data_IF_051185443980
#
_entry.id   IF_051185443980
#
_cell.length_a   1.000
_cell.length_b   1.000
_cell.length_c   1.000
_cell.angle_alpha   90.00
_cell.angle_beta   90.00
_cell.angle_gamma   90.00
#
_symmetry.space_group_name_H-M   'P 1'
#
loop_
_entity.id
_entity.type
_entity.pdbx_description
1 polymer ?
#
# COMPACT_ATOMS: atom_id res chain seq x y z
N UNK A 1 33.94 7.50 -22.15
CA UNK A 1 32.57 7.56 -21.18
C UNK A 1 32.84 6.82 -19.95
N UNK A 2 33.65 6.87 -18.76
CA UNK A 2 33.66 6.64 -17.79
C UNK A 2 32.44 6.03 -16.94
N UNK A 3 31.88 4.70 -17.40
CA UNK A 3 31.18 4.28 -15.97
C UNK A 3 30.95 4.54 -14.47
N UNK A 4 30.53 4.43 -13.74
CA UNK A 4 29.82 4.98 -12.42
C UNK A 4 30.24 3.82 -11.74
N UNK A 5 30.98 3.60 -10.49
CA UNK A 5 31.03 2.04 -9.73
C UNK A 5 30.22 1.54 -9.59
N UNK A 6 30.02 0.25 -9.68
CA UNK A 6 28.54 -0.73 -9.46
C UNK A 6 27.88 -0.80 -8.34
N UNK A 7 28.76 0.02 -7.14
CA UNK A 7 28.14 0.26 -6.02
C UNK A 7 27.21 1.49 -5.80
N UNK A 8 27.08 2.43 -6.92
CA UNK A 8 26.34 3.37 -6.81
C UNK A 8 25.11 2.81 -7.51
N UNK A 9 25.25 2.11 -8.66
CA UNK A 9 23.90 1.58 -9.74
C UNK A 9 22.64 0.60 -8.81
N UNK A 10 23.73 0.00 -7.32
CA UNK A 10 22.90 -0.78 -6.51
C UNK A 10 21.37 0.31 -5.77
N UNK A 11 21.94 1.95 -5.75
CA UNK A 11 20.95 2.24 -5.21
C UNK A 11 19.88 2.69 -5.74
N UNK A 12 19.81 3.14 -7.01
CA UNK A 12 18.78 3.34 -7.33
C UNK A 12 18.21 2.66 -8.29
N UNK A 13 18.46 1.24 -8.46
CA UNK A 13 17.30 0.40 -8.49
C UNK A 13 16.85 -0.27 -7.92
N UNK A 14 15.61 0.59 -6.77
CA UNK A 14 14.72 -0.52 -5.84
C UNK A 14 13.90 -1.35 -6.06
N UNK A 15 14.66 -2.44 -6.02
CA UNK A 15 14.38 -4.32 -6.01
C UNK A 15 14.25 -4.18 -4.67
N UNK A 16 14.22 -3.22 -4.01
CA UNK A 16 13.64 -3.90 -2.37
C UNK A 16 11.94 -4.04 -2.71
N UNK A 17 12.14 -5.89 -2.95
CA UNK A 17 10.96 -6.43 -3.07
C UNK A 17 10.30 -5.90 -1.72
N UNK A 18 9.03 -5.38 -1.84
CA UNK A 18 8.17 -5.70 -0.39
C UNK A 18 8.50 -6.84 0.94
N UNK A 19 9.53 -6.54 2.00
CA UNK A 19 9.23 -8.25 2.09
C UNK A 19 8.68 -7.98 3.93
N UNK A 20 7.82 -7.06 3.99
CA UNK A 20 7.20 -6.54 4.63
C UNK A 20 6.04 -6.01 4.99
N UNK A 21 5.26 -6.33 5.63
CA UNK A 21 3.44 -5.71 5.91
C UNK A 21 4.32 -3.97 6.21
N UNK A 22 4.99 -3.65 7.03
CA UNK A 22 5.70 -2.34 7.55
C UNK A 22 5.85 -1.75 6.15
N UNK A 23 6.86 -2.21 5.45
CA UNK A 23 7.03 -1.78 3.96
C UNK A 23 5.97 -0.93 3.40
N UNK A 24 4.72 -2.65 2.61
CA UNK A 24 3.47 -1.75 2.22
C UNK A 24 2.97 -0.57 3.09
N UNK A 25 2.81 -0.68 4.05
CA UNK A 25 1.99 0.37 5.00
C UNK A 25 2.80 1.69 4.87
N UNK A 26 3.98 1.76 4.88
CA UNK A 26 4.69 2.51 4.52
C UNK A 26 4.72 3.45 3.08
N UNK A 27 4.93 2.51 2.03
CA UNK A 27 4.90 3.18 0.55
C UNK A 27 3.21 3.65 0.52
N UNK A 28 1.86 2.84 0.92
CA UNK A 28 0.82 3.04 0.80
C UNK A 28 0.86 4.81 1.37
N UNK A 29 1.38 4.57 3.22
CA UNK A 29 0.76 6.16 3.17
C UNK A 29 1.64 7.16 2.91
N UNK A 30 2.84 7.37 2.51
CA UNK A 30 3.70 8.08 1.98
C UNK A 30 3.08 8.78 1.16
N UNK A 31 2.41 7.55 -0.32
CA UNK A 31 1.51 8.02 -1.53
C UNK A 31 0.52 8.67 -1.01
N UNK A 32 -0.10 8.44 0.26
CA UNK A 32 -1.69 9.33 0.52
C UNK A 32 -1.01 10.81 1.11
N UNK A 33 0.27 11.11 2.00
CA UNK A 33 1.10 11.86 2.03
C UNK A 33 1.38 12.68 1.17
N UNK A 34 1.72 12.63 -0.04
CA UNK A 34 2.33 12.88 -1.51
C UNK A 34 0.76 14.05 -2.22
N UNK A 35 -0.28 12.98 -2.19
CA UNK A 35 -1.29 12.79 -2.17
C UNK A 35 -2.31 14.29 -1.26
N UNK A 36 -1.81 15.01 -0.18
CA UNK A 36 -1.97 16.07 0.47
C UNK A 36 -2.70 15.21 1.44
N UNK A 37 -3.07 13.98 1.54
CA UNK A 37 -4.08 13.55 2.59
C UNK A 37 -4.11 14.42 4.13
N UNK A 38 -4.98 14.63 4.52
CA UNK A 38 -5.16 15.20 6.48
C UNK A 38 -5.94 13.98 6.95
N UNK A 39 -6.12 12.84 6.36
CA UNK A 39 -7.02 11.85 7.06
C UNK A 39 -5.91 10.02 6.64
N UNK A 40 -6.06 9.52 7.41
CA UNK A 40 -5.37 8.38 6.69
C UNK A 40 -5.87 7.37 7.85
N UNK A 41 -6.66 6.48 6.83
CA UNK A 41 -7.68 5.05 7.92
C UNK A 41 -6.67 3.81 7.17
N UNK A 42 -5.88 3.16 8.15
CA UNK A 42 -4.82 1.66 7.63
C UNK A 42 -5.91 0.80 8.59
N UNK A 43 -5.85 -0.21 7.90
CA UNK A 43 -6.61 -1.63 8.42
C UNK A 43 -5.94 -2.66 7.57
N UNK A 44 -5.63 -3.58 8.96
CA UNK A 44 -4.85 -5.08 8.70
C UNK A 44 -5.71 -5.55 9.05
N UNK A 45 -6.15 -6.89 8.12
CA UNK A 45 -6.66 -8.22 8.42
C UNK A 45 -5.72 -9.41 8.46
N UNK A 46 -5.95 -9.96 9.26
CA UNK A 46 -4.98 -11.65 9.89
C UNK A 46 -3.48 -10.86 9.31
N UNK A 47 -2.76 -9.69 10.51
CA UNK A 47 -1.54 -9.37 10.74
C UNK A 47 -1.03 -8.36 8.97
N UNK A 48 -1.95 -8.53 8.35
CA UNK A 48 -1.89 -7.98 7.06
C UNK A 48 -1.78 -8.95 5.62
N UNK A 49 -1.60 -10.15 6.76
CA UNK A 49 -1.63 -11.49 5.63
C UNK A 49 -3.19 -11.86 4.26
N UNK A 50 -4.03 -11.33 5.08
CA UNK A 50 -5.02 -11.52 3.74
C UNK A 50 -5.11 -10.09 2.97
N UNK A 51 -5.78 -9.13 4.06
CA UNK A 51 -5.92 -7.72 3.74
C UNK A 51 -5.23 -7.10 4.25
N UNK A 52 -4.62 -5.78 3.57
CA UNK A 52 -3.99 -4.29 3.89
C UNK A 52 -4.81 -3.70 2.88
N UNK A 53 -5.36 -2.64 3.61
CA UNK A 53 -6.16 -1.37 3.07
C UNK A 53 -5.63 -0.01 3.73
N UNK A 54 -5.74 0.84 2.58
CA UNK A 54 -5.39 2.53 3.19
C UNK A 54 -5.74 3.12 2.43
N UNK A 55 -6.74 3.82 3.22
CA UNK A 55 -7.68 4.69 2.84
C UNK A 55 -7.26 6.29 2.87
N UNK A 56 -7.13 7.36 2.25
CA UNK A 56 -7.23 8.84 2.03
C UNK A 56 -8.07 9.69 1.95
N UNK A 57 -8.14 10.86 2.21
CA UNK A 57 -8.84 11.99 1.70
C UNK A 57 -7.93 12.95 0.75
N UNK A 58 -6.97 12.61 0.20
CA UNK A 58 -6.16 13.31 -0.63
C UNK A 58 -6.80 13.69 -1.64
N UNK A 59 -5.64 14.06 -2.95
CA UNK A 59 -6.28 14.27 -4.47
C UNK A 59 -6.61 13.30 -4.94
N UNK A 60 -6.91 12.24 -4.73
CA UNK A 60 -7.11 11.01 -5.39
C UNK A 60 -6.42 10.86 -6.87
N UNK A 61 -6.20 10.26 -7.58
CA UNK A 61 -5.48 9.65 -8.62
C UNK A 61 -5.76 10.18 -9.97
N UNK A 62 -5.59 11.03 -11.02
CA UNK A 62 -5.94 11.42 -12.17
C UNK A 62 -5.98 9.93 -13.28
N UNK A 63 -7.05 9.67 -13.97
CA UNK A 63 -7.61 8.95 -14.89
C UNK A 63 -6.02 9.04 -15.91
N UNK A 64 -5.37 9.84 -16.40
CA UNK A 64 -4.16 9.51 -17.06
C UNK A 64 -3.22 9.12 -16.77
N UNK A 65 -3.48 8.92 -14.99
CA UNK A 65 -2.03 8.82 -14.16
C UNK A 65 -2.27 6.83 -14.42
N UNK A 66 -3.49 6.36 -14.53
CA UNK A 66 -4.06 4.93 -14.47
C UNK A 66 -3.34 3.99 -15.03
N UNK A 67 -2.22 4.13 -16.06
CA UNK A 67 -1.20 2.89 -16.90
C UNK A 67 0.29 2.99 -15.82
N UNK A 68 0.53 4.09 -15.11
CA UNK A 68 1.27 4.00 -14.08
C UNK A 68 1.37 3.61 -12.55
N UNK A 69 -0.13 3.64 -11.83
CA UNK A 69 -0.57 3.62 -11.33
C UNK A 69 -0.01 1.98 -10.34
N UNK A 70 0.40 1.16 -10.85
CA UNK A 70 1.32 -0.71 -10.81
C UNK A 70 2.32 -0.68 -11.34
N UNK A 71 3.52 -0.93 -10.38
CA UNK A 71 4.74 -0.94 -10.89
C UNK A 71 5.07 -2.23 -10.99
N UNK A 72 5.81 -2.30 -12.45
CA UNK A 72 5.86 -3.78 -12.87
C UNK A 72 6.96 -4.57 -12.22
N UNK A 73 6.16 -4.83 -10.48
CA UNK A 73 7.64 -5.69 -9.80
C UNK A 73 6.78 -6.51 -8.20
N UNK A 74 5.29 -6.38 -8.42
CA UNK A 74 4.75 -6.91 -7.79
C UNK A 74 4.21 -8.46 -8.03
N UNK A 75 4.55 -9.20 -7.82
CA UNK A 75 4.54 -10.64 -7.71
C UNK A 75 3.35 -11.26 -8.13
N UNK A 76 3.05 -12.11 -9.47
CA UNK A 76 2.07 -12.58 -10.26
C UNK A 76 1.00 -13.31 -9.78
N UNK A 77 0.79 -13.20 -8.16
CA UNK A 77 -0.58 -13.40 -8.38
C UNK A 77 -1.00 -12.61 -6.73
N UNK A 78 -0.73 -11.48 -6.49
CA UNK A 78 -1.47 -10.62 -5.72
C UNK A 78 -2.29 -9.88 -6.60
N UNK A 79 -3.60 -9.61 -5.76
CA UNK A 79 -4.90 -8.47 -6.47
C UNK A 79 -4.81 -7.12 -5.38
N UNK A 80 -4.78 -6.29 -6.31
CA UNK A 80 -4.78 -5.01 -5.91
C UNK A 80 -5.82 -4.50 -6.25
N UNK A 81 -6.94 -3.73 -5.80
CA UNK A 81 -7.82 -2.56 -5.87
C UNK A 81 -7.71 -1.48 -5.57
N UNK A 82 -7.82 -0.47 -5.61
CA UNK A 82 -7.47 0.83 -6.20
C UNK A 82 -8.87 1.80 -6.21
N UNK A 83 -9.66 2.06 -5.58
CA UNK A 83 -10.66 3.21 -5.47
C UNK A 83 -10.45 4.50 -5.12
N UNK A 84 -10.35 5.11 -6.46
CA UNK A 84 -9.64 6.80 -6.47
C UNK A 84 -11.15 7.98 -6.47
N UNK A 85 -11.22 8.89 -6.57
CA UNK A 85 -11.70 10.02 -7.26
C UNK A 85 -11.22 11.45 -6.71
N UNK A 86 -11.14 12.30 -7.84
CA UNK A 86 -10.25 13.50 -7.63
C UNK A 86 -11.97 14.06 -7.41
N UNK A 87 -10.71 15.71 -7.58
CA UNK A 87 -11.95 16.76 -7.52
C UNK A 87 -13.14 17.17 -8.42
N UNK A 88 -12.36 16.54 -9.93
CA UNK A 88 -12.87 16.75 -11.08
C UNK A 88 -13.94 16.14 -11.56
N UNK A 89 -13.68 14.67 -10.86
CA UNK A 89 -14.98 13.15 -10.99
C UNK A 89 -15.96 13.71 -10.44
N UNK A 90 -16.59 13.06 -11.40
CA UNK A 90 -18.36 13.09 -10.79
C UNK A 90 -18.85 12.02 -10.26
N UNK A 91 -17.54 10.96 -10.17
CA UNK A 91 -17.91 9.41 -9.72
C UNK A 91 -16.38 9.12 -9.34
N UNK A 92 -16.49 7.94 -8.38
CA UNK A 92 -14.95 7.54 -8.23
C UNK A 92 -14.78 6.12 -9.10
N UNK A 93 -13.42 5.84 -9.51
CA UNK A 93 -13.44 4.58 -10.41
C UNK A 93 -13.10 3.72 -9.50
N UNK A 94 -13.36 2.60 -9.28
CA UNK A 94 -11.97 1.38 -9.00
C UNK A 94 -11.34 0.56 -10.03
N UNK A 95 -10.75 0.31 -9.95
CA UNK A 95 -9.70 -0.08 -10.54
C UNK A 95 -9.30 -2.04 -9.86
N UNK A 96 -9.41 -2.98 -10.55
CA UNK A 96 -8.41 -4.40 -10.50
C UNK A 96 -7.81 -4.73 -11.12
N UNK A 97 -6.34 -4.69 -10.35
CA UNK A 97 -4.82 -4.74 -11.15
C UNK A 97 -4.71 -6.34 -10.48
N UNK A 98 -4.55 -6.88 -11.39
CA UNK A 98 -3.59 -7.97 -11.16
C UNK A 98 -1.90 -8.00 -10.97
N UNK A 99 -0.86 -8.79 -10.80
CA UNK A 99 0.16 -9.01 -9.94
C UNK A 99 1.28 -8.92 -10.58
N UNK A 100 0.74 -8.21 -12.33
CA UNK A 100 1.70 -7.71 -13.37
C UNK A 100 1.63 -6.18 -13.52
N UNK A 101 0.73 -5.93 -12.42
CA UNK A 101 0.09 -4.31 -12.63
C UNK A 101 -0.56 -3.93 -13.96
N UNK A 102 -1.38 -4.64 -14.38
CA UNK A 102 -2.20 -4.83 -15.76
C UNK A 102 -3.85 -4.63 -14.61
N UNK A 103 -3.90 -3.68 -15.58
CA UNK A 103 -5.46 -3.23 -15.19
C UNK A 103 -6.65 -4.61 -15.62
N UNK A 104 -7.20 -4.93 -14.93
CA UNK A 104 -8.17 -6.14 -15.32
C UNK A 104 -9.48 -6.20 -15.15
N UNK A 105 -9.80 -4.94 -14.60
CA UNK A 105 -11.28 -4.45 -14.60
C UNK A 105 -11.20 -2.96 -14.11
N UNK A 106 -12.28 -2.24 -14.63
CA UNK A 106 -12.61 -0.95 -14.51
C UNK A 106 -13.96 -0.53 -14.19
N UNK A 107 -13.79 -0.16 -12.64
CA UNK A 107 -16.05 0.23 -12.20
C UNK A 107 -16.10 1.20 -12.41
N UNK A 108 -17.70 1.85 -12.11
CA UNK A 108 -17.64 2.85 -11.37
C UNK A 108 -18.62 2.92 -9.84
N UNK A 109 -18.01 3.60 -8.81
CA UNK A 109 -17.90 3.36 -7.50
C UNK A 109 -18.36 4.80 -6.56
N UNK A 110 -18.75 4.62 -5.21
CA UNK A 110 -19.27 6.02 -4.59
C UNK A 110 -18.77 6.35 -3.47
N UNK A 111 -17.30 6.40 -3.82
CA UNK A 111 -16.49 7.01 -2.54
C UNK A 111 -15.97 8.52 -2.98
N UNK A 112 -16.15 9.03 -1.95
CA UNK A 112 -15.89 10.83 -2.02
C UNK A 112 -14.39 10.68 -2.84
N UNK A 113 -14.09 11.95 -2.27
CA UNK A 113 -13.01 12.21 -2.66
C UNK A 113 -12.13 11.74 -2.25
N UNK A 114 -10.49 11.15 -2.80
CA UNK A 114 -9.87 9.95 -2.12
C UNK A 114 -9.08 8.82 -2.70
N UNK A 115 -8.31 8.20 -2.21
CA UNK A 115 -7.65 7.25 -2.73
C UNK A 115 -7.93 6.02 -1.89
N UNK A 116 -8.66 5.06 -1.61
CA UNK A 116 -8.65 3.21 -1.09
C UNK A 116 -7.98 2.32 -1.86
N UNK A 117 -6.22 2.08 -1.56
CA UNK A 117 -5.54 1.12 -1.93
C UNK A 117 -6.07 -0.33 -0.93
N UNK A 118 -6.36 -1.43 -1.41
CA UNK A 118 -6.64 -2.40 -1.16
C UNK A 118 -5.73 -3.78 -1.52
N UNK A 119 -4.70 -3.83 -0.74
CA UNK A 119 -4.21 -5.03 -1.16
C UNK A 119 -4.27 -6.48 -0.44
N UNK A 120 -4.58 -7.64 -1.87
CA UNK A 120 -5.26 -8.50 -0.98
C UNK A 120 -4.20 -9.82 -1.12
N UNK A 121 -4.09 -10.74 -0.42
CA UNK A 121 -3.15 -11.91 -0.39
C UNK A 121 -2.17 -12.05 -0.64
N UNK A 122 -1.08 -11.14 -0.14
CA UNK A 122 0.25 -10.28 -0.47
C UNK A 122 1.59 -11.74 -0.41
N UNK A 123 1.24 -12.28 0.74
CA UNK A 123 2.17 -13.59 1.07
C UNK A 123 1.56 -14.91 0.86
N UNK A 124 0.75 -15.17 0.38
CA UNK A 124 -0.35 -16.23 0.21
C UNK A 124 0.64 -17.13 -0.64
N UNK A 125 1.71 -16.86 -1.32
CA UNK A 125 2.83 -17.75 -2.06
C UNK A 125 4.20 -17.70 -1.87
N UNK A 126 4.28 -17.40 -0.48
CA UNK A 126 6.03 -16.89 -0.16
C UNK A 126 6.04 -18.39 0.67
N UNK A 127 5.82 -19.95 0.41
CA UNK A 127 6.00 -20.59 1.27
C UNK A 127 7.28 -21.17 2.16
N UNK A 128 8.29 -20.35 2.30
CA UNK A 128 9.51 -20.74 2.82
C UNK A 128 9.05 -19.36 4.07
N UNK A 129 8.89 -17.93 3.73
CA UNK A 129 8.49 -17.03 4.47
C UNK A 129 6.85 -17.03 5.52
N UNK A 130 6.01 -18.05 4.90
CA UNK A 130 4.87 -17.92 5.90
C UNK A 130 5.61 -18.72 6.85
N UNK A 131 6.20 -20.24 6.71
CA UNK A 131 7.17 -20.39 8.16
C UNK A 131 7.84 -19.30 8.96
N UNK A 132 8.46 -18.76 8.24
CA UNK A 132 9.06 -16.95 9.03
C UNK A 132 8.33 -16.10 9.84
N UNK A 133 6.96 -16.33 9.09
CA UNK A 133 6.12 -15.41 9.90
C UNK A 133 4.71 -16.09 10.82
N UNK A 134 5.03 -17.35 10.61
CA UNK A 134 4.14 -18.07 11.56
C UNK A 134 3.96 -17.91 12.53
N UNK A 135 5.01 -17.68 13.68
CA UNK A 135 4.55 -17.40 14.87
C UNK A 135 4.02 -16.08 15.22
N UNK A 136 2.94 -16.39 16.51
CA UNK A 136 2.18 -15.30 16.76
C UNK A 136 3.19 -14.12 16.99
N UNK A 137 3.94 -14.47 17.72
CA UNK A 137 5.14 -13.49 18.28
C UNK A 137 5.75 -12.24 17.63
N UNK A 138 6.47 -13.13 16.35
CA UNK A 138 6.79 -12.06 14.85
C UNK A 138 5.66 -11.35 14.51
N UNK A 139 4.16 -12.13 13.82
CA UNK A 139 3.16 -11.49 13.98
C UNK A 139 2.63 -9.66 14.65
N UNK A 140 2.97 -10.07 15.91
CA UNK A 140 3.00 -8.98 16.99
C UNK A 140 4.15 -8.33 16.94
N UNK A 141 5.13 -8.39 16.65
CA UNK A 141 6.35 -7.69 16.53
C UNK A 141 6.12 -6.67 15.29
N UNK A 142 5.86 -7.35 13.65
CA UNK A 142 5.36 -6.43 12.38
C UNK A 142 4.18 -5.53 12.83
N UNK A 143 3.12 -6.04 13.41
CA UNK A 143 2.58 -4.49 13.87
C UNK A 143 2.67 -3.57 14.77
N UNK A 144 3.90 -3.89 15.99
CA UNK A 144 4.59 -3.28 16.72
C UNK A 144 5.19 -2.65 16.16
N UNK A 145 6.26 -2.50 14.98
CA UNK A 145 6.38 -1.76 13.97
C UNK A 145 5.61 -0.96 12.97
N UNK A 146 4.81 -1.43 12.42
CA UNK A 146 3.57 -0.58 11.98
C UNK A 146 3.03 0.35 12.45
N UNK A 147 2.55 0.13 14.37
CA UNK A 147 2.41 1.50 15.40
C UNK A 147 3.16 2.32 15.48
N UNK A 148 4.72 1.57 15.09
CA UNK A 148 5.85 2.68 15.82
C UNK A 148 5.93 3.68 14.87
N UNK A 149 5.58 2.83 12.99
CA UNK A 149 6.21 4.15 12.15
C UNK A 149 4.51 5.38 12.38
N UNK A 150 3.58 4.92 12.12
CA UNK A 150 1.94 5.72 12.25
C UNK A 150 2.30 6.64 13.01
N UNK A 151 2.65 6.57 14.64
CA UNK A 151 3.05 7.13 15.37
C UNK A 151 3.99 8.19 15.01
N UNK A 152 5.12 7.84 14.37
CA UNK A 152 5.99 8.66 13.94
C UNK A 152 5.47 9.39 12.62
N UNK A 153 4.92 9.36 11.52
CA UNK A 153 3.74 10.05 11.48
C UNK A 153 2.82 11.15 11.62
N UNK A 154 2.63 10.55 12.85
CA UNK A 154 1.26 11.47 13.47
C UNK A 154 2.20 12.70 14.68
N UNK A 155 3.12 12.01 15.14
CA UNK A 155 3.95 13.28 15.69
C UNK A 155 4.78 14.29 14.63
N UNK A 156 5.38 13.79 13.49
CA UNK A 156 5.27 14.62 12.28
C UNK A 156 5.00 15.99 11.71
N UNK A 157 3.58 15.50 11.84
CA UNK A 157 2.46 16.14 11.62
C UNK A 157 1.30 16.01 11.87
N UNK A 158 1.04 17.24 13.19
CA UNK A 158 0.29 17.06 14.21
C UNK A 158 -1.62 17.30 13.29
N UNK A 159 -1.33 17.89 12.58
CA UNK A 159 -3.03 18.19 11.63
C UNK A 159 -3.13 17.13 11.06
N UNK A 160 -2.76 15.59 11.23
CA UNK A 160 -2.64 14.45 10.26
C UNK A 160 -3.73 13.37 11.11
N UNK A 161 -4.32 13.46 10.69
CA UNK A 161 -5.64 12.11 11.42
C UNK A 161 -4.92 11.15 10.88
N UNK A 162 -4.54 10.03 11.64
CA UNK A 162 -4.20 8.31 11.49
C UNK A 162 -5.19 7.44 12.36
N UNK A 163 -5.79 7.10 11.37
CA UNK A 163 -6.77 5.97 12.18
C UNK A 163 -6.03 4.44 11.91
N UNK A 164 -6.10 3.57 12.93
CA UNK A 164 -5.40 2.10 12.63
C UNK A 164 -5.97 1.14 13.18
N UNK A 165 -6.81 0.39 12.30
CA UNK A 165 -7.64 -0.85 12.56
C UNK A 165 -6.85 -2.31 12.40
N UNK A 166 -6.55 -2.91 13.36
CA UNK A 166 -6.27 -4.44 13.03
C UNK A 166 -7.27 -5.53 13.35
N UNK A 167 -8.32 -6.32 12.60
CA UNK A 167 -8.79 -7.36 13.13
C UNK A 167 -7.67 -7.81 12.73
N UNK A 168 -7.71 -9.23 14.02
CA UNK A 168 -7.59 -9.99 14.13
C UNK A 168 -8.49 -11.35 13.90
N UNK A 169 -8.21 -12.07 12.64
CA UNK A 169 -9.05 -13.28 12.29
C UNK A 169 -8.75 -14.26 13.30
N UNK A 170 -9.36 -15.19 14.35
CA UNK A 170 -9.21 -15.98 15.07
C UNK A 170 -8.67 -17.32 14.05
#
# INVERSE_FOLDING_TARGET
MKQLPTATVRLLSSSQIITSVVSVVKELVENSLDAGATSIDVKLENYGFDKIEVRDNGEGIKATDTPVMAMKYYTSKIIVLITTRTAADNFSTQYVLDGSGHIISQKPSHLGQGTTVTALRLFKNLPVRKQFYSTTKKCKDEIKKVLDLLISYGILKPDLRILFIHNKVC
#
